data_IF_952305094140
#
_entry.id   IF_952305094140
#
_cell.length_a   1.000
_cell.length_b   1.000
_cell.length_c   1.000
_cell.angle_alpha   90.00
_cell.angle_beta   90.00
_cell.angle_gamma   90.00
#
_symmetry.space_group_name_H-M   'P 1'
#
loop_
_entity.id
_entity.type
_entity.pdbx_description
1 polymer ?
#
# COMPACT_ATOMS: atom_id res chain seq x y z
N UNK A 1 -15.01 29.89 -38.01
CA UNK A 1 -15.46 28.95 -37.13
C UNK A 1 -15.52 27.84 -38.01
N UNK A 2 -14.48 26.86 -38.76
CA UNK A 2 -14.89 25.93 -39.68
C UNK A 2 -16.32 25.16 -38.88
N UNK A 3 -16.88 24.09 -39.97
CA UNK A 3 -17.59 23.11 -39.26
C UNK A 3 -17.07 21.69 -38.33
N UNK A 4 -16.21 21.41 -39.03
CA UNK A 4 -15.15 20.64 -38.00
C UNK A 4 -15.04 20.82 -36.30
N UNK A 5 -15.08 22.34 -35.88
CA UNK A 5 -14.66 22.86 -34.76
C UNK A 5 -15.40 22.89 -33.87
N UNK A 6 -17.02 22.86 -34.49
CA UNK A 6 -18.15 23.21 -34.13
C UNK A 6 -18.64 21.52 -33.71
N UNK A 7 -18.35 20.58 -34.49
CA UNK A 7 -18.81 19.31 -34.27
C UNK A 7 -18.04 18.31 -33.11
N UNK A 8 -17.09 18.68 -33.33
CA UNK A 8 -15.94 18.58 -32.23
C UNK A 8 -15.99 19.20 -30.82
N UNK A 9 -16.73 20.15 -30.76
CA UNK A 9 -16.82 20.84 -29.28
C UNK A 9 -18.38 20.08 -29.17
N UNK A 10 -19.26 19.81 -29.96
CA UNK A 10 -20.42 19.62 -29.63
C UNK A 10 -20.23 17.72 -29.12
N UNK A 11 -19.30 17.07 -29.73
CA UNK A 11 -18.81 15.59 -29.68
C UNK A 11 -18.18 16.15 -28.07
N UNK A 12 -17.39 16.62 -27.74
CA UNK A 12 -16.48 16.72 -26.47
C UNK A 12 -17.52 17.17 -25.66
N UNK A 13 -18.81 18.39 -25.91
CA UNK A 13 -20.06 18.50 -24.33
C UNK A 13 -20.43 17.70 -24.04
N UNK A 14 -20.99 16.73 -25.18
CA UNK A 14 -21.59 15.32 -24.86
C UNK A 14 -20.90 14.37 -24.33
N UNK A 15 -19.49 14.43 -24.89
CA UNK A 15 -18.73 12.73 -23.47
C UNK A 15 -18.35 13.25 -22.63
N UNK A 16 -18.25 14.64 -22.12
CA UNK A 16 -18.20 15.18 -20.71
C UNK A 16 -19.60 15.33 -20.12
N UNK A 17 -20.26 15.75 -20.66
CA UNK A 17 -22.14 15.44 -19.91
C UNK A 17 -21.90 13.84 -19.56
N UNK A 18 -21.38 12.65 -20.49
CA UNK A 18 -21.72 11.34 -20.55
C UNK A 18 -21.00 10.79 -19.05
N UNK A 19 -19.76 11.41 -19.31
CA UNK A 19 -18.59 11.18 -18.49
C UNK A 19 -18.79 11.35 -16.67
N UNK A 20 -19.46 12.51 -17.09
CA UNK A 20 -19.66 13.36 -15.23
C UNK A 20 -20.91 12.46 -14.66
N UNK A 21 -22.19 11.99 -15.64
CA UNK A 21 -23.34 11.60 -15.26
C UNK A 21 -23.35 10.31 -15.19
N UNK A 22 -22.46 9.41 -15.76
CA UNK A 22 -22.86 7.93 -15.88
C UNK A 22 -21.36 7.48 -15.41
N UNK A 23 -20.21 7.97 -15.61
CA UNK A 23 -18.56 7.31 -15.52
C UNK A 23 -18.18 7.86 -14.15
N UNK A 24 -18.69 8.65 -12.95
CA UNK A 24 -18.18 9.34 -12.26
C UNK A 24 -18.81 8.88 -10.76
N UNK A 25 -20.15 8.78 -11.22
CA UNK A 25 -21.06 7.75 -9.89
C UNK A 25 -20.74 6.98 -10.08
N UNK A 26 -20.62 5.75 -11.20
CA UNK A 26 -19.98 4.77 -10.90
C UNK A 26 -18.70 3.97 -10.28
N UNK A 27 -17.72 5.32 -10.79
CA UNK A 27 -16.49 4.83 -9.68
C UNK A 27 -16.33 5.24 -8.37
N UNK A 28 -17.29 6.69 -8.33
CA UNK A 28 -17.34 7.04 -6.64
C UNK A 28 -18.35 5.54 -5.74
N UNK A 29 -18.88 5.29 -6.77
CA UNK A 29 -20.01 3.71 -5.85
C UNK A 29 -19.02 2.57 -5.75
N UNK A 30 -17.98 2.36 -6.84
CA UNK A 30 -16.83 1.11 -6.51
C UNK A 30 -15.99 1.56 -5.55
N UNK A 31 -15.76 2.61 -5.35
CA UNK A 31 -14.48 3.18 -4.32
C UNK A 31 -15.20 3.22 -3.20
N UNK A 32 -16.49 3.68 -2.74
CA UNK A 32 -17.13 3.51 -1.48
C UNK A 32 -17.49 1.91 -0.68
N UNK A 33 -17.60 0.84 -1.97
CA UNK A 33 -17.79 -0.34 -1.53
C UNK A 33 -16.26 -0.98 -1.03
N UNK A 34 -15.45 -0.41 -1.98
CA UNK A 34 -14.15 -0.98 -1.08
C UNK A 34 -13.10 -0.51 -0.18
N UNK A 35 -13.93 1.00 0.15
CA UNK A 35 -13.06 1.71 1.16
C UNK A 35 -13.75 0.87 2.74
N UNK A 36 -15.31 0.26 1.83
CA UNK A 36 -16.06 -0.38 3.66
C UNK A 36 -15.35 -1.88 3.57
N UNK A 37 -15.24 -2.14 2.70
CA UNK A 37 -13.96 -3.37 2.83
C UNK A 37 -13.08 -3.63 3.47
N UNK A 38 -11.89 -2.44 3.35
CA UNK A 38 -10.85 -2.00 3.68
C UNK A 38 -11.33 -1.65 5.10
N UNK A 39 -12.35 -0.75 5.68
CA UNK A 39 -12.36 -0.62 6.74
C UNK A 39 -13.23 -1.63 7.60
N UNK A 40 -13.60 -2.41 7.21
CA UNK A 40 -14.27 -3.72 7.76
C UNK A 40 -12.97 -4.71 8.13
N UNK A 41 -12.07 -4.56 6.97
CA UNK A 41 -10.67 -5.80 7.56
C UNK A 41 -9.66 -5.41 9.02
N UNK A 42 -9.72 -3.81 8.74
CA UNK A 42 -8.51 -3.05 9.32
C UNK A 42 -9.25 -2.52 10.47
N UNK A 43 -10.66 -2.70 10.75
CA UNK A 43 -11.12 -1.67 12.16
C UNK A 43 -10.13 -2.75 13.50
N UNK A 44 -10.18 -1.62 14.42
CA UNK A 44 -9.36 -2.19 15.82
C UNK A 44 -7.98 -2.76 15.30
N UNK A 45 -7.41 -2.44 14.42
CA UNK A 45 -6.08 -3.29 13.83
C UNK A 45 -5.27 -2.00 13.56
N UNK A 46 -3.70 -1.70 14.09
CA UNK A 46 -2.87 -1.41 13.94
C UNK A 46 -1.91 -1.75 12.82
N UNK A 47 -1.85 -1.05 11.64
CA UNK A 47 -0.91 -1.53 10.56
C UNK A 47 -0.03 -0.43 10.01
N UNK A 48 1.17 -0.48 10.16
CA UNK A 48 2.49 -0.01 9.52
C UNK A 48 2.42 -0.01 8.16
N UNK A 49 2.72 0.60 7.21
CA UNK A 49 3.28 0.40 5.49
C UNK A 49 4.53 1.37 5.45
N UNK A 50 5.19 0.60 5.58
CA UNK A 50 7.05 0.22 5.75
C UNK A 50 7.52 0.35 4.46
N UNK A 51 8.89 1.01 4.34
CA UNK A 51 9.51 0.77 2.65
C UNK A 51 10.17 1.76 2.34
N UNK A 52 11.41 2.06 1.47
CA UNK A 52 12.14 2.98 0.60
C UNK A 52 11.19 4.25 0.09
N UNK A 53 12.05 5.22 -0.19
CA UNK A 53 11.61 5.89 -1.35
C UNK A 53 10.91 5.38 -2.67
N UNK A 54 9.95 5.73 -3.13
CA UNK A 54 9.32 5.41 -4.23
C UNK A 54 8.82 4.38 -4.87
N UNK A 55 8.47 3.27 -3.50
CA UNK A 55 8.22 2.06 -3.63
C UNK A 55 6.88 2.17 -3.81
N UNK A 56 5.90 3.09 -4.12
CA UNK A 56 4.12 3.39 -4.16
C UNK A 56 3.80 3.01 -2.84
N UNK A 57 4.27 3.41 -1.97
CA UNK A 57 3.60 3.34 -0.34
C UNK A 57 2.07 4.57 -0.30
N UNK A 58 2.64 5.56 -0.97
CA UNK A 58 1.57 6.61 -0.78
C UNK A 58 0.41 6.37 -1.78
N UNK A 59 0.52 5.37 -3.03
CA UNK A 59 -0.39 4.92 -3.85
C UNK A 59 -1.06 3.71 -3.46
N UNK A 60 -0.46 2.84 -2.75
CA UNK A 60 -1.10 1.99 -1.70
C UNK A 60 -2.08 2.76 -0.20
N UNK A 61 -1.96 3.85 0.32
CA UNK A 61 -2.54 4.63 1.47
C UNK A 61 -4.00 5.13 0.81
N UNK A 62 -3.82 5.46 -0.67
CA UNK A 62 -4.68 6.01 -1.56
C UNK A 62 -5.70 4.89 -2.33
N UNK A 63 -4.76 3.85 -2.34
CA UNK A 63 -6.21 2.78 -2.66
C UNK A 63 -6.52 2.13 -1.52
N UNK A 64 -5.74 2.19 -0.42
CA UNK A 64 -6.94 1.40 0.59
C UNK A 64 -8.10 2.79 1.58
N UNK A 65 -7.86 3.98 0.94
CA UNK A 65 -8.58 5.20 1.50
C UNK A 65 -9.98 5.30 0.32
N UNK A 66 -9.39 5.82 -0.78
CA UNK A 66 -9.95 5.88 -2.25
C UNK A 66 -10.60 4.57 -3.11
N UNK A 67 -10.62 3.76 -2.87
CA UNK A 67 -10.39 2.69 -3.34
C UNK A 67 -9.88 2.56 -5.10
N UNK A 68 -8.51 3.32 -5.12
CA UNK A 68 -8.01 3.65 -6.01
C UNK A 68 -6.93 4.43 -5.85
N UNK A 69 -5.66 4.09 -6.89
CA UNK A 69 -3.89 4.74 -5.99
C UNK A 69 -3.49 5.79 -6.96
N UNK A 70 -4.26 6.57 -6.83
CA UNK A 70 -4.07 7.73 -7.48
C UNK A 70 -5.18 9.28 -7.47
N UNK A 71 -4.42 9.89 -7.69
CA UNK A 71 -5.72 11.26 -7.32
C UNK A 71 -5.73 12.04 -8.68
N UNK A 72 -7.44 12.51 -8.59
CA UNK A 72 -7.80 12.91 -10.23
C UNK A 72 -8.03 14.41 -9.87
N UNK A 73 -7.11 15.57 -10.60
CA UNK A 73 -7.07 16.97 -10.59
C UNK A 73 -8.50 17.33 -11.77
N UNK A 74 -8.76 18.58 -11.34
CA UNK A 74 -9.25 18.95 -12.96
C UNK A 74 -8.75 19.13 -14.13
N UNK A 75 -7.03 18.22 -14.10
CA UNK A 75 -6.39 18.86 -15.12
C UNK A 75 -6.10 17.07 -15.62
N UNK A 76 -6.23 16.00 -15.12
CA UNK A 76 -6.45 14.47 -14.89
C UNK A 76 -5.76 13.64 -14.24
N UNK A 77 -5.26 12.97 -14.33
CA UNK A 77 -4.41 11.89 -13.45
C UNK A 77 -3.23 12.70 -12.89
N UNK A 78 -3.28 12.95 -11.58
CA UNK A 78 -1.79 13.06 -11.31
C UNK A 78 -1.10 12.03 -10.44
N UNK A 79 0.40 12.18 -10.50
CA UNK A 79 1.34 11.40 -9.78
C UNK A 79 0.80 11.86 -8.37
N UNK A 80 0.53 11.11 -7.69
CA UNK A 80 0.69 11.17 -6.01
C UNK A 80 2.25 11.66 -5.83
N UNK A 81 2.31 12.74 -4.68
CA UNK A 81 3.51 13.22 -4.34
C UNK A 81 3.95 12.09 -3.12
N UNK A 82 5.33 11.64 -3.24
CA UNK A 82 5.91 10.59 -2.23
C UNK A 82 5.74 11.12 -0.86
N UNK A 83 5.00 9.69 -0.49
CA UNK A 83 5.21 10.09 1.21
C UNK A 83 6.12 8.91 2.11
N UNK A 84 6.64 9.38 3.32
CA UNK A 84 7.60 8.55 3.45
C UNK A 84 7.46 7.07 4.25
N UNK A 85 5.80 7.15 5.10
CA UNK A 85 5.62 5.70 5.34
C UNK A 85 3.99 6.19 5.28
N UNK A 86 3.10 5.38 5.62
CA UNK A 86 1.83 5.16 5.62
C UNK A 86 1.98 4.15 6.73
N UNK A 87 0.16 4.69 8.33
CA UNK A 87 0.09 3.66 8.60
C UNK A 87 -1.77 4.10 9.13
N UNK A 88 -2.04 2.75 9.20
CA UNK A 88 -3.61 2.68 9.32
C UNK A 88 -3.76 2.05 10.75
N UNK A 89 -4.33 3.53 11.64
CA UNK A 89 -4.17 2.96 13.30
C UNK A 89 -5.97 2.76 13.35
N UNK A 90 -6.61 1.76 13.85
CA UNK A 90 -7.31 1.26 14.65
C UNK A 90 -7.59 1.66 16.45
N UNK A 91 -7.22 2.96 16.66
CA UNK A 91 -8.08 3.19 18.36
C UNK A 91 -8.90 4.25 17.89
N UNK A 92 -9.92 3.98 18.23
CA UNK A 92 -11.68 4.66 18.16
C UNK A 92 -11.39 5.93 16.95
N UNK A 93 -12.08 5.69 15.97
CA UNK A 93 -12.68 6.55 14.83
C UNK A 93 -13.78 7.13 15.64
N UNK A 94 -13.70 8.35 16.41
CA UNK A 94 -14.62 9.66 16.77
C UNK A 94 -14.64 10.31 15.14
N UNK A 95 -15.55 9.41 14.59
CA UNK A 95 -16.40 10.57 13.49
C UNK A 95 -16.93 11.32 14.26
N UNK A 96 -17.01 12.20 14.09
CA UNK A 96 -17.51 13.68 14.48
C UNK A 96 -18.25 13.57 13.55
N UNK A 97 -19.85 13.84 13.61
CA UNK A 97 -20.84 14.22 13.11
C UNK A 97 -20.92 15.17 12.31
N UNK A 98 -20.31 16.48 12.59
CA UNK A 98 -20.46 17.76 12.10
C UNK A 98 -19.69 17.90 11.14
N UNK A 99 -18.92 17.01 10.21
CA UNK A 99 -17.65 17.66 9.27
C UNK A 99 -18.02 16.81 8.02
N UNK A 100 -19.02 18.01 7.50
CA UNK A 100 -19.89 17.53 6.08
C UNK A 100 -19.31 18.14 5.24
N UNK A 101 -17.83 18.80 5.39
CA UNK A 101 -16.72 18.71 4.08
C UNK A 101 -15.10 18.55 3.83
N UNK A 102 -14.77 17.63 4.65
CA UNK A 102 -13.81 16.66 4.60
C UNK A 102 -13.53 15.06 4.41
N UNK A 103 -13.74 14.43 3.14
CA UNK A 103 -13.74 13.62 2.95
C UNK A 103 -11.95 12.73 3.15
N UNK A 104 -11.60 13.30 4.58
CA UNK A 104 -10.19 13.13 4.46
C UNK A 104 -10.22 11.26 5.57
N UNK A 105 -9.52 10.88 4.99
CA UNK A 105 -9.28 9.78 6.14
C UNK A 105 -7.87 10.61 7.51
N UNK A 106 -8.41 9.86 8.54
CA UNK A 106 -7.27 10.47 9.67
C UNK A 106 -6.12 10.53 9.00
N UNK A 107 -5.37 11.90 8.69
CA UNK A 107 -3.83 11.96 8.31
C UNK A 107 -3.26 11.40 9.91
N UNK A 108 -2.57 10.44 9.32
CA UNK A 108 -1.37 10.55 10.52
C UNK A 108 -0.46 11.86 10.83
N UNK A 109 -0.55 12.69 11.58
CA UNK A 109 0.06 13.65 12.15
C UNK A 109 1.39 13.16 11.76
N UNK A 110 2.25 13.28 10.75
CA UNK A 110 3.28 13.30 10.47
C UNK A 110 4.23 12.35 9.56
N UNK A 111 4.48 12.57 7.81
CA UNK A 111 5.17 12.62 6.84
C UNK A 111 6.57 11.86 7.25
N UNK A 112 6.88 10.69 7.64
CA UNK A 112 7.98 10.44 7.66
C UNK A 112 8.83 9.58 6.62
N UNK A 113 9.87 10.32 6.40
CA UNK A 113 10.61 10.46 4.84
C UNK A 113 10.75 9.12 4.98
N UNK A 114 10.88 7.95 3.68
CA UNK A 114 11.87 6.79 3.62
C UNK A 114 13.58 7.35 3.22
N UNK A 115 13.72 8.42 3.34
CA UNK A 115 14.85 8.88 3.84
C UNK A 115 15.69 8.51 4.93
N UNK A 116 17.45 7.67 4.35
CA UNK A 116 17.64 6.94 5.59
C UNK A 116 18.02 8.29 6.67
N UNK A 117 17.86 9.03 6.77
CA UNK A 117 18.23 10.36 7.91
C UNK A 117 16.44 10.28 8.86
N UNK A 118 15.91 9.71 8.25
CA UNK A 118 14.16 9.97 8.91
C UNK A 118 14.04 8.00 9.27
N UNK A 119 14.41 6.96 8.99
CA UNK A 119 14.43 5.67 9.50
C UNK A 119 14.29 5.21 10.78
N UNK A 120 15.12 6.44 11.71
CA UNK A 120 14.58 6.18 13.11
C UNK A 120 13.35 6.19 13.76
N UNK A 121 12.41 6.99 12.39
CA UNK A 121 11.45 7.13 12.95
C UNK A 121 10.64 6.06 12.84
N UNK A 122 10.53 5.03 11.87
CA UNK A 122 10.11 3.88 12.06
C UNK A 122 10.10 3.10 13.50
N UNK A 123 11.07 3.26 13.84
CA UNK A 123 11.30 2.58 15.07
C UNK A 123 10.65 2.93 16.43
N UNK A 124 10.41 4.44 16.54
CA UNK A 124 9.83 5.37 16.98
C UNK A 124 8.34 4.83 17.21
N UNK A 125 7.76 4.95 16.06
CA UNK A 125 6.48 4.60 15.20
C UNK A 125 5.62 2.78 15.78
N UNK A 126 6.82 2.19 15.61
CA UNK A 126 6.81 0.93 16.22
C UNK A 126 6.71 1.00 17.47
N UNK A 127 7.48 1.16 18.21
CA UNK A 127 7.05 1.49 19.95
C UNK A 127 5.91 2.07 20.13
N UNK A 128 5.28 3.19 19.55
CA UNK A 128 4.34 3.78 19.71
C UNK A 128 3.18 3.22 19.17
N UNK A 129 3.17 3.34 18.13
CA UNK A 129 1.53 2.61 17.31
C UNK A 129 1.44 1.06 17.95
N UNK A 130 2.00 0.07 17.93
CA UNK A 130 2.37 -1.25 18.57
C UNK A 130 1.76 -1.92 17.07
N UNK A 131 1.79 -2.06 16.17
CA UNK A 131 1.62 -2.48 15.05
C UNK A 131 0.83 -4.32 15.32
N UNK A 132 -0.74 -4.09 14.75
CA UNK A 132 -0.99 -5.85 14.30
C UNK A 132 -0.56 -5.82 13.19
N UNK A 133 0.26 -5.23 12.51
CA UNK A 133 0.57 -5.51 11.20
C UNK A 133 1.72 -4.50 10.41
N UNK A 134 2.90 -5.52 9.65
CA UNK A 134 3.43 -4.44 9.09
C UNK A 134 3.34 -4.75 7.41
N UNK A 135 2.75 -3.83 6.58
CA UNK A 135 3.33 -4.05 5.19
C UNK A 135 4.53 -3.11 4.57
N UNK A 136 5.26 -4.58 4.17
CA UNK A 136 6.79 -3.49 4.24
C UNK A 136 7.19 -3.82 2.44
N UNK A 137 7.44 -2.57 1.99
CA UNK A 137 7.00 -2.13 0.24
C UNK A 137 8.43 -2.01 -0.12
N UNK A 138 8.66 -2.69 -1.08
CA UNK A 138 10.20 -2.94 -1.72
C UNK A 138 9.64 -2.52 -3.79
N UNK A 139 10.64 -2.15 -3.97
CA UNK A 139 10.79 -1.58 -5.48
C UNK A 139 10.92 -2.77 -6.62
N UNK A 140 9.93 -3.41 -7.71
CA UNK A 140 10.33 -4.43 -8.15
C UNK A 140 11.67 -3.83 -9.46
N UNK A 141 11.42 -2.25 -9.34
CA UNK A 141 12.85 -2.26 -10.90
C UNK A 141 14.25 -2.10 -9.98
N UNK A 142 14.49 -1.78 -8.88
CA UNK A 142 15.93 -2.10 -7.91
C UNK A 142 15.88 -3.79 -7.80
N UNK A 143 17.38 -3.99 -8.24
CA UNK A 143 17.70 -5.09 -8.38
C UNK A 143 18.52 -5.63 -7.06
N UNK A 144 19.07 -4.68 -6.24
CA UNK A 144 19.62 -4.96 -5.25
C UNK A 144 18.29 -5.19 -4.16
N UNK A 145 18.28 -6.59 -3.75
CA UNK A 145 17.71 -6.73 -2.73
C UNK A 145 17.84 -7.08 -1.53
N UNK A 146 19.30 -6.50 -1.47
CA UNK A 146 20.44 -6.17 -0.49
C UNK A 146 20.05 -5.07 0.35
N UNK A 147 19.93 -3.67 -0.53
CA UNK A 147 19.92 -2.46 -0.03
C UNK A 147 17.83 -2.37 0.18
N UNK A 148 17.18 -3.30 -0.51
CA UNK A 148 15.58 -2.73 -0.16
C UNK A 148 14.91 -4.02 1.25
N UNK A 149 16.18 -5.01 1.73
CA UNK A 149 15.85 -5.74 2.89
C UNK A 149 16.94 -5.08 4.24
N UNK A 150 17.65 -3.84 3.82
CA UNK A 150 18.42 -3.84 4.96
C UNK A 150 17.68 -3.14 5.93
N UNK A 151 17.04 -2.03 5.63
CA UNK A 151 16.15 -1.16 6.43
C UNK A 151 15.09 -2.10 7.25
N UNK A 152 14.47 -3.48 6.71
CA UNK A 152 13.99 -4.15 7.49
C UNK A 152 14.70 -4.62 8.45
N UNK A 153 15.96 -5.38 8.34
CA UNK A 153 16.63 -6.31 9.14
C UNK A 153 17.36 -5.39 9.99
N UNK A 154 17.81 -4.40 9.39
CA UNK A 154 18.88 -3.14 10.60
C UNK A 154 17.46 -2.72 11.57
N UNK A 155 16.90 -1.96 10.88
CA UNK A 155 15.74 -0.90 11.65
C UNK A 155 14.88 -1.39 11.98
N UNK A 156 13.91 -1.96 11.61
CA UNK A 156 12.21 -2.58 11.79
C UNK A 156 12.26 -3.80 12.81
N UNK A 157 13.27 -4.96 12.26
CA UNK A 157 13.06 -6.05 13.34
C UNK A 157 14.12 -6.40 14.25
N UNK A 158 14.94 -5.39 14.51
CA UNK A 158 16.00 -5.11 15.61
C UNK A 158 14.99 -3.89 16.56
N UNK A 159 13.80 -3.93 16.67
CA UNK A 159 13.04 -3.04 17.74
C UNK A 159 13.08 -3.97 18.65
N UNK A 160 12.97 -3.68 19.27
CA UNK A 160 12.71 -4.49 20.98
C UNK A 160 11.25 -4.14 21.64
N UNK A 161 10.70 -3.58 21.65
CA UNK A 161 9.67 -2.80 22.09
C UNK A 161 8.03 -3.18 21.32
N UNK A 162 7.29 -3.00 21.14
CA UNK A 162 6.28 -2.61 20.56
C UNK A 162 5.77 -3.81 19.15
N UNK A 163 6.16 -4.81 18.95
CA UNK A 163 5.66 -6.09 18.65
C UNK A 163 4.57 -6.97 19.07
N UNK A 164 4.73 -6.69 20.29
CA UNK A 164 3.55 -7.68 21.59
C UNK A 164 2.00 -7.80 20.88
N UNK A 165 1.65 -7.10 19.88
CA UNK A 165 0.58 -7.55 19.11
C UNK A 165 0.54 -7.95 17.65
N UNK A 166 1.77 -8.04 17.41
CA UNK A 166 2.38 -8.33 15.81
C UNK A 166 1.79 -9.41 15.35
N UNK A 167 1.34 -9.32 14.33
CA UNK A 167 0.54 -11.02 13.55
C UNK A 167 0.79 -11.24 12.33
N UNK A 168 1.04 -10.14 11.87
CA UNK A 168 1.67 -10.23 10.05
C UNK A 168 2.54 -9.20 9.51
N UNK A 169 3.83 -9.83 8.58
CA UNK A 169 4.40 -8.64 8.42
C UNK A 169 4.43 -9.59 6.65
N UNK A 170 3.88 -8.67 5.80
CA UNK A 170 3.57 -9.31 4.38
C UNK A 170 4.67 -8.23 3.55
N UNK A 171 4.91 -8.80 2.50
CA UNK A 171 6.31 -7.86 1.94
C UNK A 171 5.64 -7.48 0.64
N UNK A 172 5.10 -6.35 0.17
CA UNK A 172 4.65 -6.23 -1.35
C UNK A 172 5.65 -5.64 -2.30
N UNK A 173 5.69 -6.25 -3.51
CA UNK A 173 7.13 -6.04 -4.54
C UNK A 173 5.97 -5.40 -5.44
N UNK A 174 5.72 -3.97 -5.44
CA UNK A 174 5.32 -2.92 -6.39
C UNK A 174 6.57 -2.91 -7.86
N UNK A 175 5.81 -2.79 -8.83
CA UNK A 175 6.38 -2.53 -10.28
C UNK A 175 6.95 -3.85 -11.03
N UNK A 176 6.08 -5.05 -9.96
CA UNK A 176 6.64 -5.99 -10.48
C UNK A 176 6.25 -6.76 -11.95
N UNK A 177 5.52 -5.88 -12.80
CA UNK A 177 5.74 -5.91 -14.22
C UNK A 177 6.37 -5.35 -15.00
N UNK A 178 7.36 -5.04 -14.34
CA UNK A 178 8.91 -4.45 -14.72
C UNK A 178 9.93 -5.54 -15.10
N UNK A 179 9.68 -6.41 -14.23
CA UNK A 179 10.73 -7.85 -13.81
C UNK A 179 10.76 -8.35 -15.48
N UNK A 180 9.50 -8.27 -16.29
CA UNK A 180 9.14 -8.79 -16.92
C UNK A 180 8.15 -8.38 -18.32
N UNK A 181 8.97 -7.73 -19.06
CA UNK A 181 8.26 -7.08 -19.83
C UNK A 181 8.09 -7.41 -21.10
N UNK A 182 8.03 -8.54 -21.48
CA UNK A 182 8.14 -9.81 -22.21
C UNK A 182 6.99 -10.91 -21.98
N UNK A 183 6.40 -10.68 -20.66
CA UNK A 183 5.17 -11.54 -19.68
C UNK A 183 5.81 -12.87 -20.08
N UNK A 184 6.72 -13.43 -19.62
CA UNK A 184 7.28 -14.79 -19.14
C UNK A 184 7.07 -15.28 -18.11
N UNK A 185 6.17 -15.88 -18.01
CA UNK A 185 5.60 -16.45 -16.42
C UNK A 185 6.81 -16.58 -15.70
N UNK A 186 7.87 -17.55 -16.40
CA UNK A 186 8.80 -18.34 -15.21
C UNK A 186 9.86 -17.10 -15.01
N UNK A 187 10.19 -15.84 -15.86
CA UNK A 187 10.80 -14.76 -14.68
C UNK A 187 10.43 -14.24 -13.65
N UNK A 188 8.90 -13.45 -13.63
CA UNK A 188 8.20 -13.45 -12.59
C UNK A 188 8.16 -14.48 -11.74
N UNK A 189 7.85 -15.69 -11.97
CA UNK A 189 8.06 -16.91 -10.61
C UNK A 189 9.64 -17.14 -9.80
N UNK A 190 10.35 -16.94 -11.04
CA UNK A 190 12.29 -16.91 -10.37
C UNK A 190 12.80 -15.18 -9.69
N UNK A 191 11.97 -14.65 -10.15
CA UNK A 191 12.26 -12.88 -9.31
C UNK A 191 11.27 -12.97 -7.88
N UNK A 192 10.28 -13.52 -7.60
CA UNK A 192 9.96 -13.53 -6.65
C UNK A 192 10.09 -14.69 -5.67
N UNK A 193 10.58 -15.69 -5.80
CA UNK A 193 11.28 -16.77 -5.19
C UNK A 193 12.87 -16.48 -5.08
N UNK A 194 13.21 -15.77 -5.76
CA UNK A 194 14.86 -15.31 -5.10
C UNK A 194 14.72 -14.02 -4.22
N UNK A 195 13.20 -12.99 -4.19
CA UNK A 195 13.15 -12.37 -3.04
C UNK A 195 12.82 -13.14 -1.70
N UNK A 196 12.01 -13.96 -1.68
CA UNK A 196 11.34 -15.16 -0.62
C UNK A 196 12.72 -15.43 -0.28
N UNK A 197 13.62 -16.07 -1.18
CA UNK A 197 14.80 -16.93 -0.49
C UNK A 197 16.01 -15.69 0.53
N UNK A 198 16.03 -14.81 -0.52
CA UNK A 198 16.90 -13.52 0.20
C UNK A 198 16.24 -13.41 1.83
N UNK A 199 15.32 -13.12 1.81
CA UNK A 199 14.32 -12.89 2.94
C UNK A 199 14.79 -13.89 4.10
N UNK A 200 14.35 -15.02 3.17
CA UNK A 200 14.11 -16.10 4.63
C UNK A 200 15.74 -16.47 5.15
N UNK A 201 16.80 -16.79 3.92
CA UNK A 201 18.21 -16.74 4.42
C UNK A 201 18.73 -15.85 5.57
N UNK A 202 18.58 -14.31 5.24
CA UNK A 202 18.29 -13.24 6.49
C UNK A 202 17.81 -13.50 7.53
N UNK A 203 16.86 -13.82 7.46
CA UNK A 203 15.96 -14.12 8.61
C UNK A 203 16.42 -15.29 9.73
N UNK A 204 16.89 -15.89 8.80
CA UNK A 204 17.69 -17.21 9.70
C UNK A 204 18.79 -16.62 9.77
N UNK A 205 19.74 -16.21 9.39
CA UNK A 205 21.21 -15.62 9.43
C UNK A 205 21.02 -14.71 11.16
N UNK A 206 20.18 -13.94 10.82
CA UNK A 206 19.44 -13.00 12.40
C UNK A 206 19.24 -13.32 13.11
N UNK A 207 18.53 -15.09 12.85
CA UNK A 207 17.75 -15.50 14.15
C UNK A 207 16.33 -15.24 14.62
N UNK A 208 15.72 -14.43 13.87
CA UNK A 208 14.62 -13.13 13.82
C UNK A 208 13.25 -14.52 13.33
N UNK A 209 13.35 -15.74 12.93
CA UNK A 209 12.68 -16.67 12.72
C UNK A 209 12.35 -17.11 14.51
N UNK A 210 12.93 -17.33 16.17
CA UNK A 210 12.61 -17.51 16.95
C UNK A 210 11.69 -16.45 17.81
N UNK A 211 12.09 -15.34 17.28
CA UNK A 211 11.46 -14.12 17.70
C UNK A 211 10.15 -13.87 17.09
N UNK A 212 10.18 -14.28 15.75
CA UNK A 212 8.88 -13.56 15.36
C UNK A 212 8.03 -15.34 14.52
N UNK A 213 8.14 -16.59 15.33
CA UNK A 213 7.68 -18.16 14.65
C UNK A 213 6.23 -17.73 14.64
N UNK A 214 5.44 -17.12 14.99
CA UNK A 214 3.99 -17.34 15.25
C UNK A 214 3.14 -16.07 14.20
N UNK A 215 4.49 -15.34 13.32
CA UNK A 215 3.90 -13.81 12.58
C UNK A 215 3.57 -14.52 11.29
N UNK A 216 2.64 -14.32 10.64
CA UNK A 216 2.16 -14.64 8.84
C UNK A 216 3.18 -13.61 8.22
N UNK A 217 4.35 -14.25 7.39
CA UNK A 217 5.08 -13.76 6.94
C UNK A 217 4.88 -14.13 5.13
N UNK A 218 4.42 -13.16 4.44
CA UNK A 218 3.89 -13.41 3.39
C UNK A 218 4.10 -12.52 2.29
N UNK A 219 4.57 -12.78 0.66
CA UNK A 219 4.91 -11.91 -0.39
C UNK A 219 3.88 -12.15 -1.36
N UNK A 220 3.99 -10.86 -1.82
CA UNK A 220 2.95 -10.72 -2.86
C UNK A 220 3.22 -9.71 -4.02
N UNK A 221 3.45 -10.17 -5.26
CA UNK A 221 3.41 -9.41 -6.21
C UNK A 221 2.25 -8.64 -6.34
N UNK A 222 2.52 -6.95 -6.37
CA UNK A 222 1.54 -6.01 -6.67
C UNK A 222 1.92 -5.39 -8.12
N UNK A 223 1.12 -4.35 -8.65
CA UNK A 223 1.35 -3.16 -9.21
C UNK A 223 0.15 -1.62 -9.22
N UNK A 224 0.65 -0.76 -8.47
CA UNK A 224 0.51 0.13 -8.13
C UNK A 224 0.04 1.23 -9.28
N UNK A 225 0.11 1.08 -10.25
CA UNK A 225 0.30 2.47 -11.85
C UNK A 225 -1.03 2.55 -11.99
N UNK A 226 -1.94 4.02 -12.34
CA UNK A 226 -2.86 4.74 -12.34
C UNK A 226 -3.12 3.96 -14.00
N UNK A 227 -2.83 3.62 -14.69
CA UNK A 227 -2.77 3.34 -15.89
C UNK A 227 -3.40 1.72 -16.74
N UNK A 228 -3.05 1.16 -16.00
CA UNK A 228 -3.60 -0.05 -15.67
C UNK A 228 -4.00 -0.33 -14.67
N UNK A 229 -5.54 -0.74 -14.91
CA UNK A 229 -6.03 -1.62 -13.74
C UNK A 229 -5.89 -2.88 -13.24
N UNK A 230 -4.32 -2.93 -12.54
CA UNK A 230 -3.21 -3.56 -12.70
C UNK A 230 -3.26 -3.75 -10.91
N UNK A 231 -4.12 -2.95 -9.60
CA UNK A 231 -3.86 -3.20 -8.56
C UNK A 231 -4.89 -3.69 -7.89
N UNK A 232 -5.61 -4.47 -8.74
CA UNK A 232 -6.60 -5.49 -8.37
C UNK A 232 -5.74 -6.80 -8.04
N UNK A 233 -4.47 -6.93 -8.36
CA UNK A 233 -3.40 -7.63 -7.27
C UNK A 233 -3.12 -7.13 -5.99
N UNK A 234 -3.19 -5.65 -5.90
CA UNK A 234 -3.01 -5.07 -4.26
C UNK A 234 -4.12 -5.23 -3.63
N UNK A 235 -5.59 -5.21 -4.36
CA UNK A 235 -6.71 -5.55 -3.46
C UNK A 235 -6.80 -6.84 -3.00
N UNK A 236 -6.28 -8.18 -3.41
CA UNK A 236 -6.31 -9.33 -3.07
C UNK A 236 -5.25 -9.42 -1.86
N UNK A 237 -4.03 -8.61 -2.42
CA UNK A 237 -2.77 -8.79 -1.45
C UNK A 237 -3.18 -8.21 0.25
N UNK A 238 -3.88 -7.23 -0.34
CA UNK A 238 -4.37 -6.32 1.27
C UNK A 238 -5.67 -7.33 1.79
N UNK A 239 -6.28 -8.07 0.82
CA UNK A 239 -7.63 -9.12 1.47
C UNK A 239 -6.99 -10.01 2.59
N UNK A 240 -5.16 -11.21 1.75
CA UNK A 240 -4.66 -11.72 2.71
C UNK A 240 -4.38 -11.24 3.71
N UNK A 241 -3.59 -10.16 3.44
CA UNK A 241 -2.81 -8.88 4.60
C UNK A 241 -4.00 -8.90 5.90
N UNK A 242 -4.96 -8.43 5.52
CA UNK A 242 -6.49 -8.14 6.51
C UNK A 242 -7.15 -9.82 7.40
N UNK A 243 -7.14 -10.46 6.24
CA UNK A 243 -7.32 -12.21 6.84
C UNK A 243 -6.58 -12.28 8.14
N UNK A 244 -5.28 -12.08 7.58
CA UNK A 244 -4.36 -12.51 8.25
C UNK A 244 -3.94 -11.84 9.56
N UNK A 245 -4.07 -10.47 10.08
CA UNK A 245 -4.66 -10.15 11.28
C UNK A 245 -5.62 -10.45 12.15
N UNK A 246 -6.91 -11.07 11.13
CA UNK A 246 -7.45 -11.43 12.17
C UNK A 246 -7.53 -12.96 12.94
N UNK A 247 -6.59 -13.76 12.75
CA UNK A 247 -6.14 -15.08 13.54
C UNK A 247 -5.79 -14.60 14.55
N UNK A 248 -6.12 -15.34 15.53
CA UNK A 248 -6.14 -15.37 17.10
C UNK A 248 -4.66 -16.20 16.78
N UNK A 249 -3.96 -15.14 17.68
CA UNK A 249 -2.21 -16.22 18.58
C UNK A 249 -2.91 -17.21 18.95
N UNK A 250 -2.74 -18.26 19.04
CA UNK A 250 -2.51 -19.67 20.12
C UNK A 250 -1.86 -19.16 20.74
N UNK A 251 -1.70 -19.24 21.78
CA UNK A 251 -0.23 -18.86 23.17
C UNK A 251 -0.29 -20.01 24.07
#
# INVERSE_FOLDING_TARGET
MDFWELFLRDVEEKFIKWISKELIPLLIRTADQLQKVFKNLFVGTNVLILGDIQTGKTALIYLMTYGKPYFLDKKGIKSIQPTGIGAIIGREVKISEDDTDSDVPIKLPVDYGGDKALRYLWRKAIEYYKPDGIVYMIDGRDESLEKQFEPLFSDILTVKKGFNNLKAIHIFVNFSDQWNPNKSMFVKITKIRDTENYFALKFYETNYYKKFANIDIKFHEIQLSPDKDSWEDAKAALRIFGVGLTKKTEV
#
